data_IF_908803414871
#
_entry.id   IF_908803414871
#
_cell.length_a   1.000
_cell.length_b   1.000
_cell.length_c   1.000
_cell.angle_alpha   90.00
_cell.angle_beta   90.00
_cell.angle_gamma   90.00
#
_symmetry.space_group_name_H-M   'P 1'
#
loop_
_entity.id
_entity.type
_entity.pdbx_description
1 polymer ?
#
# COMPACT_ATOMS: atom_id res chain seq x y z
N UNK A 1 -1.47 33.01 -19.76
CA UNK A 1 -1.29 32.39 -19.42
C UNK A 1 -1.92 30.81 -19.64
N UNK A 2 -1.47 30.23 -20.56
CA UNK A 2 -2.29 28.86 -20.85
C UNK A 2 -1.80 28.49 -19.47
N UNK A 3 -3.18 27.69 -18.80
CA UNK A 3 -2.74 26.30 -18.06
C UNK A 3 -2.80 25.28 -19.00
N UNK A 4 -1.24 24.26 -18.95
CA UNK A 4 -1.04 23.22 -19.25
C UNK A 4 -2.10 22.24 -18.29
N UNK A 5 -2.81 21.35 -19.67
CA UNK A 5 -4.02 20.13 -19.07
C UNK A 5 -2.93 19.12 -17.68
N UNK A 6 -2.85 19.26 -16.36
CA UNK A 6 -2.68 19.12 -14.99
C UNK A 6 -2.39 17.59 -15.52
N UNK A 7 -2.84 17.13 -16.29
CA UNK A 7 -2.79 14.99 -16.36
C UNK A 7 -0.88 15.22 -16.96
N UNK A 8 -1.03 15.79 -17.68
CA UNK A 8 0.52 16.15 -18.18
C UNK A 8 1.79 16.37 -17.68
N UNK A 9 1.34 16.27 -16.39
CA UNK A 9 2.15 16.74 -15.53
C UNK A 9 3.04 15.19 -14.84
N UNK A 10 2.23 14.24 -14.37
CA UNK A 10 2.28 12.82 -13.81
C UNK A 10 2.79 11.99 -15.16
N UNK A 11 2.09 12.18 -16.26
CA UNK A 11 2.37 10.70 -17.35
C UNK A 11 3.44 10.11 -16.87
N UNK A 12 4.74 10.85 -16.94
CA UNK A 12 5.68 10.18 -17.21
C UNK A 12 6.52 9.65 -15.91
N UNK A 13 5.63 9.52 -14.56
CA UNK A 13 5.28 8.45 -13.83
C UNK A 13 4.45 6.73 -14.22
N UNK A 14 3.87 7.15 -14.76
CA UNK A 14 2.24 5.81 -15.39
C UNK A 14 3.62 4.66 -15.94
N UNK A 15 3.70 3.84 -15.28
CA UNK A 15 4.53 2.50 -15.77
C UNK A 15 6.12 2.36 -15.13
N UNK A 16 6.50 3.27 -14.26
CA UNK A 16 7.16 3.24 -13.78
C UNK A 16 7.13 2.38 -12.32
N UNK A 17 8.74 1.53 -12.64
CA UNK A 17 8.79 0.17 -11.68
C UNK A 17 10.04 0.61 -10.89
N UNK A 18 9.64 -0.23 -9.40
CA UNK A 18 10.78 -0.79 -9.02
C UNK A 18 10.60 -2.34 -8.36
N UNK A 19 11.47 -2.61 -7.89
CA UNK A 19 11.51 -4.13 -7.23
C UNK A 19 12.44 -3.92 -5.57
N UNK A 20 11.81 -4.12 -4.72
CA UNK A 20 12.06 -4.68 -3.30
C UNK A 20 12.43 -5.97 -3.07
N UNK A 21 13.31 -6.80 -2.76
CA UNK A 21 13.38 -8.01 -1.92
C UNK A 21 13.12 -7.44 -0.65
N UNK A 22 12.66 -8.62 -0.10
CA UNK A 22 12.39 -9.09 1.53
C UNK A 22 12.46 -10.81 1.33
N UNK A 23 12.32 -10.80 2.68
CA UNK A 23 12.06 -12.30 3.48
C UNK A 23 11.03 -12.38 4.30
N UNK A 24 9.88 -13.14 4.58
CA UNK A 24 9.23 -13.24 5.37
C UNK A 24 9.63 -14.29 6.64
N UNK A 25 10.39 -13.79 7.39
CA UNK A 25 11.29 -14.60 8.76
C UNK A 25 10.11 -14.98 9.78
N UNK A 26 10.94 -15.87 10.53
CA UNK A 26 9.78 -16.42 11.62
C UNK A 26 9.55 -15.36 12.64
N UNK A 27 10.83 -14.16 12.74
CA UNK A 27 10.85 -12.88 13.67
C UNK A 27 9.26 -12.08 13.04
N UNK A 28 9.35 -12.00 11.65
CA UNK A 28 7.82 -11.00 11.30
C UNK A 28 6.79 -11.45 11.24
N UNK A 29 6.78 -13.04 11.29
CA UNK A 29 5.41 -13.75 11.42
C UNK A 29 5.15 -14.00 12.80
N UNK A 30 5.78 -14.43 14.03
CA UNK A 30 5.41 -14.14 15.46
C UNK A 30 4.94 -12.85 15.62
N UNK A 31 6.12 -11.93 15.27
CA UNK A 31 5.75 -10.10 15.21
C UNK A 31 4.05 -10.18 14.91
N UNK A 32 3.92 -10.82 13.73
CA UNK A 32 2.32 -9.99 12.80
C UNK A 32 1.58 -10.76 13.68
N UNK A 33 1.86 -12.43 13.84
CA UNK A 33 0.94 -13.23 14.88
C UNK A 33 0.49 -12.92 16.19
N UNK A 34 0.72 -12.16 16.91
CA UNK A 34 0.75 -11.56 18.23
C UNK A 34 0.17 -10.17 18.12
N UNK A 35 0.09 -9.23 17.19
CA UNK A 35 0.02 -7.62 16.83
C UNK A 35 -1.41 -8.14 16.77
N UNK A 36 -2.15 -9.25 16.10
CA UNK A 36 -3.13 -9.17 15.34
C UNK A 36 -4.03 -10.23 16.40
N UNK A 37 -3.19 -10.23 17.53
CA UNK A 37 -4.09 -11.28 18.49
C UNK A 37 -4.66 -12.55 17.99
N UNK A 38 -3.61 -13.72 17.36
CA UNK A 38 -4.18 -15.12 16.83
C UNK A 38 -3.84 -16.01 17.27
N UNK A 39 -4.70 -16.88 17.69
CA UNK A 39 -4.76 -17.95 18.68
C UNK A 39 -3.68 -18.77 18.16
N UNK A 40 -3.66 -19.79 19.16
CA UNK A 40 -2.24 -20.71 18.71
C UNK A 40 -1.21 -20.54 18.65
N UNK A 41 0.16 -21.18 18.26
CA UNK A 41 1.45 -20.80 17.68
C UNK A 41 1.51 -19.97 16.21
N UNK A 42 2.40 -19.19 16.44
CA UNK A 42 3.01 -18.30 15.03
C UNK A 42 3.43 -19.30 13.88
N UNK A 43 3.09 -19.44 12.86
CA UNK A 43 3.69 -20.29 12.40
C UNK A 43 4.99 -20.36 11.80
N UNK A 44 5.74 -21.67 12.18
CA UNK A 44 7.24 -21.84 11.82
C UNK A 44 7.54 -21.83 10.35
N UNK A 45 8.93 -22.42 10.31
CA UNK A 45 9.80 -21.73 8.73
C UNK A 45 9.09 -23.08 7.76
N UNK A 46 8.79 -23.03 6.68
CA UNK A 46 7.90 -23.87 5.63
C UNK A 46 6.61 -23.47 5.96
N UNK A 47 5.70 -23.13 7.17
CA UNK A 47 3.92 -22.70 7.35
C UNK A 47 3.62 -21.79 6.82
N UNK A 48 2.42 -21.78 6.14
CA UNK A 48 1.63 -20.79 5.62
C UNK A 48 1.52 -19.65 6.64
N UNK A 49 1.69 -18.63 5.97
CA UNK A 49 1.11 -16.88 6.92
C UNK A 49 -0.07 -16.66 6.55
N UNK A 50 -0.85 -16.26 7.29
CA UNK A 50 -1.82 -15.49 6.87
C UNK A 50 -1.61 -14.37 6.10
N UNK A 51 -2.38 -14.44 5.45
CA UNK A 51 -2.60 -14.11 3.58
C UNK A 51 -2.44 -12.52 3.60
N UNK A 52 -3.21 -11.38 4.58
CA UNK A 52 -2.84 -10.22 4.33
C UNK A 52 -0.88 -9.74 5.14
N UNK A 53 -0.22 -11.03 5.37
CA UNK A 53 1.43 -10.14 5.98
C UNK A 53 1.93 -10.17 4.62
N UNK A 54 1.66 -10.15 3.57
CA UNK A 54 2.00 -9.32 2.29
C UNK A 54 2.27 -7.77 2.14
N UNK A 55 1.33 -7.10 3.55
CA UNK A 55 1.54 -5.81 3.57
C UNK A 55 2.85 -5.46 4.44
N UNK A 56 3.45 -6.16 4.61
CA UNK A 56 4.94 -5.97 6.20
C UNK A 56 5.80 -6.09 4.77
N UNK A 57 5.66 -6.31 3.88
CA UNK A 57 6.53 -7.16 3.26
C UNK A 57 7.04 -5.93 1.76
N UNK A 58 8.31 -6.12 1.41
CA UNK A 58 8.62 -5.27 0.34
C UNK A 58 8.38 -3.94 0.82
N UNK A 59 8.40 -2.77 1.55
CA UNK A 59 8.06 -1.51 2.27
C UNK A 59 9.18 -0.80 2.13
N UNK A 60 9.44 -0.02 1.12
CA UNK A 60 11.27 0.98 1.19
C UNK A 60 11.34 1.50 2.63
N UNK A 61 12.64 1.66 2.72
CA UNK A 61 13.79 2.22 3.61
C UNK A 61 14.26 2.63 3.12
N UNK A 62 14.45 3.59 3.72
CA UNK A 62 15.22 5.36 3.71
C UNK A 62 16.04 5.85 4.31
N UNK A 63 17.53 6.50 4.47
CA UNK A 63 17.38 7.29 5.86
C UNK A 63 17.15 7.81 6.02
N UNK A 64 16.56 8.60 7.70
CA UNK A 64 15.88 9.57 7.89
C UNK A 64 15.88 10.96 7.37
N UNK A 65 16.69 11.42 6.75
CA UNK A 65 17.25 12.30 5.56
C UNK A 65 16.41 12.32 4.66
N UNK A 66 16.21 10.99 4.17
CA UNK A 66 15.09 11.18 3.12
C UNK A 66 13.77 10.43 3.43
N UNK A 67 13.33 10.79 4.10
CA UNK A 67 12.08 10.84 4.95
C UNK A 67 10.95 11.70 4.70
N UNK A 68 10.04 11.64 3.96
CA UNK A 68 8.86 12.67 3.80
C UNK A 68 8.68 13.22 5.05
N UNK A 69 7.59 14.52 5.26
CA UNK A 69 6.92 14.87 6.47
C UNK A 69 5.80 14.07 6.88
N UNK A 70 5.43 13.26 5.92
CA UNK A 70 4.29 12.25 6.42
C UNK A 70 4.82 10.93 6.58
N UNK A 71 6.36 10.78 6.97
CA UNK A 71 7.17 9.34 7.45
C UNK A 71 6.90 8.25 6.60
N UNK A 72 7.13 8.55 5.20
CA UNK A 72 7.02 7.82 3.92
C UNK A 72 8.84 8.46 3.09
N UNK A 73 9.31 7.51 2.46
CA UNK A 73 10.40 8.04 1.51
C UNK A 73 9.33 9.31 1.02
N UNK A 74 10.56 10.35 0.92
CA UNK A 74 10.47 11.60 0.10
C UNK A 74 9.58 11.40 -1.21
N UNK A 75 9.02 12.62 -2.10
CA UNK A 75 7.85 12.32 -3.36
C UNK A 75 9.44 12.84 -4.25
N UNK A 76 8.73 12.49 -5.41
CA UNK A 76 9.38 13.29 -6.89
C UNK A 76 11.16 11.47 -7.54
N UNK A 77 11.28 10.60 -6.71
CA UNK A 77 11.60 9.45 -6.99
C UNK A 77 10.59 8.48 -7.65
N UNK A 78 10.38 6.97 -6.75
CA UNK A 78 9.21 6.38 -7.34
C UNK A 78 8.10 7.14 -7.25
N UNK A 79 7.68 7.86 -6.18
CA UNK A 79 6.44 8.62 -6.02
C UNK A 79 6.52 10.19 -6.80
N UNK A 80 5.21 10.19 -7.77
CA UNK A 80 5.25 11.94 -8.14
C UNK A 80 5.52 12.47 -7.28
N UNK A 81 5.85 13.97 -7.51
CA UNK A 81 5.93 15.17 -6.92
C UNK A 81 5.02 15.86 -6.54
N UNK A 82 3.69 15.12 -6.07
CA UNK A 82 2.44 15.80 -5.76
C UNK A 82 2.36 16.71 -4.49
N UNK A 83 2.27 17.96 -4.91
CA UNK A 83 2.16 19.08 -3.86
C UNK A 83 1.51 19.34 -2.93
N UNK A 84 0.13 18.53 -2.54
CA UNK A 84 -0.61 18.66 -1.76
C UNK A 84 -0.24 17.69 -0.56
N UNK A 85 -0.28 17.89 0.93
CA UNK A 85 0.18 18.03 1.73
C UNK A 85 0.26 16.41 2.27
N UNK A 86 -1.04 15.71 2.50
CA UNK A 86 -1.06 14.92 2.92
C UNK A 86 -0.99 13.53 1.57
N UNK A 87 -1.10 12.15 2.53
CA UNK A 87 -0.56 11.36 1.61
C UNK A 87 -1.66 10.19 2.82
N UNK A 88 -2.23 9.01 1.88
CA UNK A 88 -3.33 8.44 2.65
C UNK A 88 -3.48 7.35 1.77
N UNK A 89 -3.88 6.08 2.07
CA UNK A 89 -4.48 5.07 2.12
C UNK A 89 -5.37 4.93 1.68
N UNK A 90 -6.50 5.01 -0.11
CA UNK A 90 -7.61 4.92 0.33
C UNK A 90 -8.28 3.88 -0.30
N UNK A 91 -7.43 2.70 -0.32
CA UNK A 91 -8.45 0.85 -0.50
C UNK A 91 -7.13 0.54 -1.25
N UNK A 92 -7.34 -0.77 -1.30
CA UNK A 92 -6.73 -1.76 -1.50
C UNK A 92 -7.42 -3.20 -2.51
N UNK A 93 -6.90 -3.62 -3.36
CA UNK A 93 -7.95 -5.15 -4.09
C UNK A 93 -7.13 -5.98 -4.12
N UNK A 94 -7.33 -6.92 -3.38
CA UNK A 94 -5.81 -8.20 -3.40
C UNK A 94 -5.91 -9.61 -3.94
N UNK A 95 -5.90 -10.13 -4.51
CA UNK A 95 -5.75 -11.62 -5.38
C UNK A 95 -4.11 -12.34 -5.00
N UNK A 96 -4.55 -13.57 -4.23
CA UNK A 96 -4.29 -14.54 -3.88
C UNK A 96 -4.43 -15.59 -4.25
N UNK A 97 -2.82 -16.24 -5.06
CA UNK A 97 -3.24 -17.16 -6.38
C UNK A 97 -1.64 -18.46 -5.36
N UNK A 98 -1.12 -18.42 -4.01
CA UNK A 98 -0.72 -19.32 -3.22
C UNK A 98 -0.39 -18.38 -2.24
N UNK A 99 -0.44 -19.32 -1.27
CA UNK A 99 0.14 -18.97 -0.02
C UNK A 99 1.32 -18.33 0.18
N UNK A 100 2.17 -17.73 0.92
CA UNK A 100 3.22 -17.32 1.51
C UNK A 100 3.77 -18.14 2.61
N UNK A 101 4.65 -18.37 2.47
CA UNK A 101 5.36 -18.96 3.92
C UNK A 101 6.56 -18.52 4.35
N UNK A 102 6.91 -19.10 5.70
CA UNK A 102 7.84 -18.58 6.81
C UNK A 102 9.21 -18.81 5.77
N UNK A 103 9.69 -18.08 5.77
CA UNK A 103 10.82 -18.54 5.12
C UNK A 103 11.23 -17.93 3.75
N UNK A 104 10.29 -18.15 2.72
CA UNK A 104 10.32 -17.27 1.60
C UNK A 104 11.26 -15.87 1.37
N UNK A 105 11.27 -15.98 0.52
CA UNK A 105 12.05 -14.87 -0.12
C UNK A 105 11.24 -13.88 -1.41
N UNK A 106 10.87 -13.16 -1.18
CA UNK A 106 9.99 -12.38 -2.02
C UNK A 106 10.40 -10.90 -2.21
N UNK A 107 10.45 -10.97 -3.99
CA UNK A 107 10.48 -10.08 -5.04
C UNK A 107 9.30 -9.20 -5.02
N UNK A 108 9.19 -8.04 -4.34
CA UNK A 108 7.96 -7.59 -4.72
C UNK A 108 7.87 -6.09 -5.37
N UNK A 109 7.50 -6.48 -6.89
CA UNK A 109 7.86 -5.52 -7.86
C UNK A 109 6.41 -4.67 -7.75
N UNK A 110 6.71 -3.20 -7.84
CA UNK A 110 6.01 -1.97 -8.19
C UNK A 110 5.67 -1.17 -9.31
N UNK A 111 4.38 -1.23 -9.37
CA UNK A 111 4.01 -0.44 -10.69
C UNK A 111 3.25 0.71 -10.21
N UNK A 112 3.39 1.78 -11.06
CA UNK A 112 2.27 2.95 -11.02
C UNK A 112 1.77 2.74 -12.47
N UNK A 113 0.34 2.08 -11.94
CA UNK A 113 -0.73 1.43 -13.15
C UNK A 113 -1.17 3.10 -13.54
N UNK A 114 -1.10 3.95 -12.73
CA UNK A 114 -2.51 5.23 -13.21
C UNK A 114 -2.26 6.20 -12.28
N UNK A 115 -2.68 7.63 -12.97
CA UNK A 115 -2.73 8.61 -11.44
C UNK A 115 -3.62 9.39 -12.49
N UNK A 116 -4.58 9.95 -11.47
CA UNK A 116 -5.79 10.56 -11.54
C UNK A 116 -6.24 11.47 -11.00
N UNK A 117 -6.04 13.26 -11.29
CA UNK A 117 -6.34 14.01 -10.44
C UNK A 117 -7.99 14.24 -10.56
N UNK A 118 -8.96 14.75 -9.62
CA UNK A 118 -10.21 14.86 -9.46
C UNK A 118 -10.24 16.08 -8.15
N UNK A 119 -11.31 17.13 -8.57
CA UNK A 119 -11.85 18.07 -7.43
C UNK A 119 -13.19 17.91 -6.77
N UNK A 120 -12.71 17.65 -5.54
CA UNK A 120 -13.99 17.13 -4.33
C UNK A 120 -14.30 18.19 -3.94
N UNK A 121 -15.47 18.25 -3.28
CA UNK A 121 -16.08 19.32 -2.47
C UNK A 121 -14.96 19.78 -1.44
N UNK A 122 -14.20 19.46 -0.90
CA UNK A 122 -13.05 19.65 0.25
C UNK A 122 -11.82 20.12 -0.63
N UNK A 123 -11.81 20.11 -1.80
CA UNK A 123 -10.76 20.66 -2.87
C UNK A 123 -10.05 19.83 -3.42
N UNK A 124 -8.78 20.05 -4.02
CA UNK A 124 -8.06 18.94 -4.96
C UNK A 124 -8.21 17.49 -4.60
N UNK A 125 -7.62 16.44 -5.49
CA UNK A 125 -7.40 15.12 -4.82
C UNK A 125 -6.51 14.43 -5.94
N UNK A 126 -5.25 14.15 -5.65
CA UNK A 126 -4.86 13.48 -6.95
C UNK A 126 -5.00 11.46 -6.24
N UNK A 127 -4.95 10.77 -7.15
CA UNK A 127 -4.83 9.44 -7.06
C UNK A 127 -4.05 8.98 -7.97
N UNK A 128 -3.51 7.83 -6.81
CA UNK A 128 -2.21 7.06 -7.84
C UNK A 128 -1.86 5.32 -7.70
N UNK A 129 -2.57 4.58 -8.50
CA UNK A 129 -2.77 3.50 -8.44
C UNK A 129 -1.78 2.71 -8.44
N UNK A 130 -1.25 1.62 -7.49
CA UNK A 130 -0.16 0.95 -7.65
C UNK A 130 -0.20 -0.15 -7.59
N UNK A 131 0.02 -1.18 -8.87
CA UNK A 131 0.24 -2.34 -8.65
C UNK A 131 1.26 -3.02 -7.95
N UNK A 132 1.17 -3.74 -7.36
CA UNK A 132 2.51 -4.70 -6.45
C UNK A 132 1.90 -6.11 -6.70
N UNK A 133 3.14 -6.75 -7.10
CA UNK A 133 2.96 -8.04 -7.25
C UNK A 133 4.24 -8.99 -6.40
N UNK A 134 3.78 -10.14 -6.00
CA UNK A 134 4.83 -10.40 -4.87
C UNK A 134 4.88 -11.85 -5.39
N UNK A 135 6.37 -11.81 -5.81
CA UNK A 135 7.10 -13.15 -6.33
C UNK A 135 8.31 -14.13 -5.53
N UNK A 136 8.24 -15.01 -5.44
CA UNK A 136 8.49 -16.42 -5.14
C UNK A 136 9.55 -16.81 -6.24
N UNK A 137 10.61 -16.55 -6.30
CA UNK A 137 11.07 -17.57 -7.39
C UNK A 137 10.85 -16.59 -9.29
N UNK A 138 10.19 -17.59 -9.72
CA UNK A 138 9.60 -17.33 -11.41
C UNK A 138 7.84 -17.25 -10.87
N UNK A 139 7.26 -16.89 -9.79
CA UNK A 139 6.17 -17.30 -9.38
C UNK A 139 5.06 -16.40 -8.88
N UNK A 140 3.99 -15.69 -9.40
CA UNK A 140 3.76 -15.01 -9.21
C UNK A 140 2.65 -15.83 -7.70
N UNK A 141 2.64 -15.25 -6.70
CA UNK A 141 1.61 -15.89 -5.11
C UNK A 141 0.49 -15.00 -4.94
N UNK A 142 0.83 -13.24 -5.20
CA UNK A 142 -0.11 -12.65 -4.70
C UNK A 142 0.00 -11.11 -5.68
N UNK A 143 -1.19 -10.05 -5.56
CA UNK A 143 -0.86 -9.28 -6.36
C UNK A 143 -2.09 -8.20 -5.42
N UNK A 144 -1.83 -6.69 -5.43
CA UNK A 144 -2.30 -5.97 -4.24
C UNK A 144 -2.55 -4.47 -5.62
N UNK A 145 -3.54 -3.92 -6.10
CA UNK A 145 -4.15 -3.18 -6.06
C UNK A 145 -4.19 -2.02 -5.23
N UNK A 146 -2.82 -1.05 -4.36
CA UNK A 146 -3.34 0.08 -3.80
C UNK A 146 -3.13 1.18 -4.42
N UNK A 147 -4.44 1.28 -3.45
CA UNK A 147 -4.88 3.38 -3.99
C UNK A 147 -4.37 4.42 -3.32
N UNK A 148 -3.66 4.83 -3.36
CA UNK A 148 -3.11 6.47 -2.89
C UNK A 148 -4.01 7.69 -2.87
N UNK A 149 -3.94 8.24 -1.99
CA UNK A 149 -4.68 9.71 -2.50
C UNK A 149 -4.05 10.76 -1.78
N UNK A 150 -3.61 11.68 -2.64
CA UNK A 150 -2.95 12.89 -2.12
C UNK A 150 -4.03 14.21 -1.69
N UNK A 151 -3.90 14.98 -0.66
CA UNK A 151 -5.25 15.91 -0.43
C UNK A 151 -4.86 17.19 0.17
N UNK A 152 -5.29 18.36 0.53
CA UNK A 152 -4.90 19.80 1.35
C UNK A 152 -6.07 19.46 2.29
N UNK A 153 -6.88 18.46 2.57
CA UNK A 153 -8.14 18.82 3.17
C UNK A 153 -7.81 18.62 4.54
N UNK A 154 -8.17 19.29 5.60
CA UNK A 154 -8.02 19.21 7.09
C UNK A 154 -8.76 17.97 7.46
N UNK A 155 -8.52 16.93 8.39
CA UNK A 155 -8.77 15.69 8.82
C UNK A 155 -10.06 16.03 9.63
N UNK A 156 -9.85 17.53 9.97
CA UNK A 156 -10.97 17.82 11.45
C UNK A 156 -11.95 18.45 10.38
N UNK A 157 -11.79 18.81 9.42
CA UNK A 157 -13.32 19.59 8.52
C UNK A 157 -14.09 18.45 8.65
N UNK A 158 -14.55 17.57 8.53
CA UNK A 158 -15.83 16.69 9.04
C UNK A 158 -15.71 16.32 9.93
N UNK A 159 -17.30 16.78 10.90
CA UNK A 159 -17.20 15.47 11.97
C UNK A 159 -17.24 14.11 11.32
N UNK A 160 -16.61 13.48 12.34
CA UNK A 160 -16.66 11.88 12.00
C UNK A 160 -18.31 11.08 12.12
N UNK A 161 -19.13 10.98 11.35
CA UNK A 161 -20.68 11.20 11.44
C UNK A 161 -20.33 9.45 11.28
N UNK A 162 -20.47 8.31 12.62
CA UNK A 162 -20.76 7.35 12.58
C UNK A 162 -21.49 6.33 11.45
N UNK A 163 -21.43 5.32 10.97
CA UNK A 163 -22.17 4.79 10.12
C UNK A 163 -23.57 4.39 11.00
N UNK A 164 -24.92 4.66 10.38
CA UNK A 164 -26.20 4.52 11.14
C UNK A 164 -26.20 3.42 11.75
N UNK A 165 -25.43 2.33 10.69
CA UNK A 165 -25.31 0.78 10.86
C UNK A 165 -23.93 0.27 10.92
N UNK A 166 -23.48 -0.61 12.20
CA UNK A 166 -23.13 -1.43 11.92
C UNK A 166 -23.95 -2.69 11.29
N UNK A 167 -23.07 -3.34 10.40
CA UNK A 167 -24.26 -4.49 9.80
C UNK A 167 -23.74 -5.37 10.53
N UNK A 168 -24.52 -6.18 11.04
CA UNK A 168 -24.49 -7.30 11.96
C UNK A 168 -23.02 -8.71 10.96
N UNK A 169 -21.85 -8.68 11.74
CA UNK A 169 -21.35 -9.94 11.09
C UNK A 169 -21.60 -11.40 11.58
N UNK A 170 -21.88 -11.75 10.23
CA UNK A 170 -22.72 -12.92 9.92
C UNK A 170 -20.95 -14.20 10.11
N UNK A 171 -21.21 -14.68 11.84
CA UNK A 171 -20.32 -15.64 12.13
C UNK A 171 -20.56 -17.42 11.26
N UNK A 172 -20.88 -16.60 9.83
CA UNK A 172 -20.75 -18.07 8.94
C UNK A 172 -20.02 -18.59 7.73
N UNK A 173 -18.58 -18.69 8.47
CA UNK A 173 -17.38 -19.43 7.52
C UNK A 173 -17.16 -20.59 8.34
#
# INVERSE_FOLDING_TARGET
YRRRPMIAEYESWIGKKEVHADQLTEINSTRLHYSLNLTGKPPAYGEPIFPLALLILGEPSVPPDEVGIDGHPARGDFMPPVPLKRRMFAGGEYEFFQPLRVGDQVNVMWEITDIKRKKGNSGELVFVNILREFWVKETLYASENRKIVYTDSDPNSRPLTAPETIGEWNEEM
#
